data_IF_884932072804
#
_entry.id   IF_884932072804
#
_cell.length_a   1.000
_cell.length_b   1.000
_cell.length_c   1.000
_cell.angle_alpha   90.00
_cell.angle_beta   90.00
_cell.angle_gamma   90.00
#
_symmetry.space_group_name_H-M   'P 1'
#
loop_
_entity.id
_entity.type
_entity.pdbx_description
1 polymer ?
#
# COMPACT_ATOMS: atom_id res chain seq x y z
N UNK A 1 34.98 -4.14 14.28
CA UNK A 1 34.44 -2.72 14.42
C UNK A 1 33.57 -2.55 12.82
N UNK A 2 33.96 -2.51 11.92
CA UNK A 2 33.39 -2.27 10.70
C UNK A 2 31.89 -3.00 10.17
N UNK A 3 32.45 -4.38 10.27
CA UNK A 3 31.03 -5.58 9.73
C UNK A 3 29.63 -5.06 11.15
N UNK A 4 29.84 -4.10 12.36
CA UNK A 4 28.89 -3.94 13.20
C UNK A 4 27.59 -2.71 12.13
N UNK A 5 28.72 -1.58 12.26
CA UNK A 5 28.34 -0.50 11.21
C UNK A 5 26.98 -0.77 10.20
N UNK A 6 27.82 -1.69 9.23
CA UNK A 6 27.05 -2.26 8.03
C UNK A 6 26.30 -3.13 8.07
N UNK A 7 26.65 -3.91 9.56
CA UNK A 7 25.21 -4.48 10.17
C UNK A 7 24.08 -3.67 10.37
N UNK A 8 24.28 -2.47 11.42
CA UNK A 8 22.64 -1.86 11.40
C UNK A 8 22.24 -1.10 10.55
N UNK A 9 23.17 -0.42 9.31
CA UNK A 9 22.55 -0.03 8.65
C UNK A 9 21.54 -0.62 7.31
N UNK A 10 22.17 -2.18 7.17
CA UNK A 10 21.23 -2.86 6.11
C UNK A 10 20.16 -3.17 7.27
N UNK A 11 20.30 -3.44 8.67
CA UNK A 11 18.94 -3.31 9.37
C UNK A 11 17.76 -2.19 9.02
N UNK A 12 18.34 -0.58 9.32
CA UNK A 12 17.49 -0.08 9.17
C UNK A 12 17.02 0.30 8.06
N UNK A 13 17.92 -0.06 6.63
CA UNK A 13 17.49 0.20 4.97
C UNK A 13 16.30 -1.12 5.27
N UNK A 14 16.24 -1.84 5.68
CA UNK A 14 15.69 -3.24 5.36
C UNK A 14 14.09 -2.87 6.75
N UNK A 15 13.71 -2.03 7.50
CA UNK A 15 12.99 -1.98 8.23
C UNK A 15 12.42 -0.87 7.61
N UNK A 16 12.93 0.40 7.28
CA UNK A 16 12.38 1.49 6.19
C UNK A 16 11.57 1.21 4.92
N UNK A 17 12.54 0.10 4.14
CA UNK A 17 11.41 -0.67 2.98
C UNK A 17 10.90 -1.42 3.58
N UNK A 18 10.35 -2.16 4.69
CA UNK A 18 9.48 -3.22 5.14
C UNK A 18 8.37 -1.82 5.21
N UNK A 19 8.39 -0.97 6.13
CA UNK A 19 7.76 0.19 6.69
C UNK A 19 6.83 0.64 4.93
N UNK A 20 8.12 1.54 4.42
CA UNK A 20 7.26 1.76 3.22
C UNK A 20 6.38 1.34 2.10
N UNK A 21 6.28 -0.63 2.20
CA UNK A 21 5.91 -0.87 1.27
C UNK A 21 4.34 -2.04 1.59
N UNK A 22 5.26 -1.90 3.50
CA UNK A 22 4.16 -3.09 3.67
C UNK A 22 2.51 -2.89 3.40
N UNK A 23 2.24 -1.59 3.16
CA UNK A 23 1.05 -1.18 2.97
C UNK A 23 0.11 -1.45 1.72
N UNK A 24 0.55 -1.89 0.86
CA UNK A 24 0.09 -2.57 -0.57
C UNK A 24 -0.26 -4.18 0.09
N UNK A 25 0.17 -4.33 0.40
CA UNK A 25 0.18 -6.47 1.04
C UNK A 25 -0.85 -6.35 2.04
N UNK A 26 -1.40 -5.07 2.84
CA UNK A 26 -2.70 -5.28 3.81
C UNK A 26 -3.32 -4.59 3.10
N UNK A 27 -3.70 -4.21 1.92
CA UNK A 27 -5.02 -3.04 1.24
C UNK A 27 -6.05 -3.74 0.71
N UNK A 28 -6.89 -3.69 0.69
CA UNK A 28 -7.89 -4.66 0.50
C UNK A 28 -8.79 -3.60 0.14
N UNK A 29 -9.36 -4.08 -0.97
CA UNK A 29 -10.14 -2.99 -1.90
C UNK A 29 -11.31 -3.42 -1.91
N UNK A 30 -13.04 -2.77 -1.54
CA UNK A 30 -14.39 -3.00 -1.65
C UNK A 30 -14.60 -2.23 -2.87
N UNK A 31 -15.17 -3.16 -3.74
CA UNK A 31 -16.23 -2.39 -5.27
C UNK A 31 -17.51 -1.58 -4.50
N UNK A 32 -17.84 -0.47 -4.80
CA UNK A 32 -19.04 -0.04 -5.17
C UNK A 32 -19.50 0.38 -6.35
N UNK A 33 -20.28 -0.45 -7.02
CA UNK A 33 -20.55 -1.14 -8.55
C UNK A 33 -21.57 0.57 -8.36
N UNK A 34 -21.10 1.15 -9.48
CA UNK A 34 -21.75 2.56 -10.34
C UNK A 34 -22.41 2.27 -12.00
N UNK A 35 -22.92 3.00 -12.59
CA UNK A 35 -23.02 2.55 -14.17
C UNK A 35 -21.60 2.66 -14.78
N UNK A 36 -21.08 1.75 -15.07
CA UNK A 36 -19.66 1.51 -15.79
C UNK A 36 -18.88 1.77 -14.80
N UNK A 37 -18.40 2.90 -14.12
CA UNK A 37 -17.26 2.14 -13.14
C UNK A 37 -17.99 2.08 -11.70
N UNK A 38 -16.54 1.65 -11.45
CA UNK A 38 -16.75 1.28 -9.71
C UNK A 38 -15.77 2.12 -8.99
N UNK A 39 -16.75 2.55 -7.69
CA UNK A 39 -15.89 3.04 -6.71
C UNK A 39 -15.06 2.27 -5.70
N UNK A 40 -13.79 2.40 -5.79
CA UNK A 40 -13.01 1.59 -4.99
C UNK A 40 -12.54 2.33 -3.47
N UNK A 41 -13.19 1.37 -2.20
CA UNK A 41 -12.76 2.07 -1.08
C UNK A 41 -11.58 1.05 -0.57
N UNK A 42 -10.37 1.49 -0.37
CA UNK A 42 -9.61 0.11 0.98
C UNK A 42 -10.24 0.30 2.32
N UNK A 43 -10.77 -0.79 2.64
CA UNK A 43 -10.85 -1.17 4.19
C UNK A 43 -10.00 -1.21 5.17
N UNK A 44 -8.85 -0.76 4.90
CA UNK A 44 -7.75 -0.96 5.85
C UNK A 44 -6.98 0.67 5.62
N UNK A 45 -7.11 1.25 4.88
CA UNK A 45 -6.17 2.67 5.34
C UNK A 45 -8.01 3.80 5.10
N UNK A 46 -8.76 3.47 4.16
CA UNK A 46 -9.63 4.54 3.77
C UNK A 46 -9.71 5.10 2.62
N UNK A 47 -8.23 4.58 1.81
CA UNK A 47 -7.87 5.32 0.30
C UNK A 47 -9.21 5.09 -0.14
N UNK A 48 -9.54 6.03 -1.23
CA UNK A 48 -10.65 5.62 -2.47
C UNK A 48 -9.78 6.15 -3.46
N UNK A 49 -10.39 5.37 -4.68
CA UNK A 49 -10.41 5.85 -6.31
C UNK A 49 -11.63 5.25 -7.10
N UNK A 50 -11.54 5.22 -8.27
CA UNK A 50 -12.28 5.39 -8.96
C UNK A 50 -11.68 4.13 -10.51
N UNK A 51 -12.38 3.04 -10.79
CA UNK A 51 -11.75 2.66 -12.44
C UNK A 51 -12.69 1.82 -12.49
N UNK A 52 -12.32 0.86 -13.50
CA UNK A 52 -13.17 0.34 -14.29
C UNK A 52 -13.81 -0.75 -13.16
N UNK A 53 -14.82 -1.19 -13.29
CA UNK A 53 -15.97 -2.53 -12.93
C UNK A 53 -15.35 -3.38 -12.84
N UNK A 54 -14.86 -4.42 -11.51
CA UNK A 54 -13.98 -5.29 -11.31
C UNK A 54 -12.65 -5.35 -11.37
N UNK A 55 -11.95 -4.65 -11.57
CA UNK A 55 -11.26 -4.00 -12.08
C UNK A 55 -10.37 -3.59 -10.91
N UNK A 56 -10.21 -4.10 -10.00
CA UNK A 56 -9.38 -3.83 -8.36
C UNK A 56 -8.50 -3.06 -8.26
N UNK A 57 -7.65 -1.60 -7.91
CA UNK A 57 -6.26 -1.43 -8.05
C UNK A 57 -5.45 -2.07 -7.76
N UNK A 58 -3.70 -2.48 -8.27
CA UNK A 58 -2.82 -2.94 -7.93
C UNK A 58 -1.76 -2.40 -6.62
N UNK A 59 -1.88 -0.78 -6.44
CA UNK A 59 -1.29 -0.05 -5.65
C UNK A 59 -2.63 0.69 -4.71
N UNK A 60 -1.81 0.35 -3.52
CA UNK A 60 -2.55 0.94 -2.24
C UNK A 60 -2.46 2.78 -2.39
N UNK A 61 -3.47 3.34 -1.96
CA UNK A 61 -3.49 4.64 -2.66
C UNK A 61 -3.80 5.33 -1.04
N UNK A 62 -2.85 5.23 0.12
CA UNK A 62 -2.54 5.68 0.70
C UNK A 62 -2.01 7.05 1.32
N UNK A 63 -3.00 8.23 1.47
CA UNK A 63 -1.84 9.36 1.83
C UNK A 63 -1.03 9.07 2.77
N UNK A 64 0.27 9.37 2.71
CA UNK A 64 1.68 9.53 3.62
C UNK A 64 1.18 10.80 4.33
N UNK A 65 0.56 11.04 5.08
CA UNK A 65 0.42 12.03 5.90
C UNK A 65 1.82 12.92 6.53
#
# INVERSE_FOLDING_TARGET
>A
MIFAGVFVIAVVLLLVFNYRHGETRRCRWRERRGAGESQWTCVQCGAVTQGPRGETPDVCLRQKT
#
